data_IF_707063864194
#
_entry.id   IF_707063864194
#
_cell.length_a   1.000
_cell.length_b   1.000
_cell.length_c   1.000
_cell.angle_alpha   90.00
_cell.angle_beta   90.00
_cell.angle_gamma   90.00
#
_symmetry.space_group_name_H-M   'P 1'
#
loop_
_entity.id
_entity.type
_entity.pdbx_description
1 polymer ?
#
# COMPACT_ATOMS: atom_id res chain seq x y z
N UNK A 1 -2.71 -24.13 -22.73
CA UNK A 1 -2.04 -24.08 -21.82
C UNK A 1 -1.30 -23.07 -21.53
N UNK A 2 -1.08 -23.04 -20.00
CA UNK A 2 -0.42 -21.69 -19.75
C UNK A 2 0.42 -22.29 -18.36
N UNK A 3 1.77 -21.36 -18.19
CA UNK A 3 2.78 -22.04 -17.37
C UNK A 3 2.37 -20.98 -15.57
N UNK A 4 1.61 -20.17 -15.73
CA UNK A 4 1.37 -18.85 -14.73
C UNK A 4 -0.03 -18.37 -15.04
N UNK A 5 -0.78 -18.00 -13.52
CA UNK A 5 -1.98 -17.35 -14.19
C UNK A 5 -2.01 -16.41 -13.53
N UNK A 6 -2.05 -14.98 -13.15
CA UNK A 6 -2.67 -13.55 -12.61
C UNK A 6 -4.34 -13.62 -12.89
N UNK A 7 -4.79 -13.49 -11.83
CA UNK A 7 -5.90 -13.00 -11.55
C UNK A 7 -6.54 -11.82 -11.31
N UNK A 8 -7.27 -10.90 -11.29
CA UNK A 8 -8.00 -9.65 -10.60
C UNK A 8 -9.31 -9.55 -10.78
N UNK A 9 -9.86 -9.56 -9.65
CA UNK A 9 -11.41 -10.01 -9.17
C UNK A 9 -12.05 -9.54 -7.79
N UNK A 10 -13.05 -10.04 -7.91
CA UNK A 10 -13.81 -8.73 -6.80
C UNK A 10 -13.36 -9.66 -5.10
N UNK A 11 -13.89 -11.20 -4.87
CA UNK A 11 -13.83 -11.89 -3.54
C UNK A 11 -12.41 -12.60 -3.41
N UNK A 12 -11.75 -12.54 -2.64
CA UNK A 12 -10.45 -13.07 -2.21
C UNK A 12 -10.76 -15.07 -2.40
N UNK A 13 -12.29 -14.93 -1.66
CA UNK A 13 -12.37 -16.10 -1.72
C UNK A 13 -12.56 -17.49 -3.34
N UNK A 14 -12.83 -16.79 -4.38
CA UNK A 14 -12.86 -17.03 -5.92
C UNK A 14 -11.56 -17.38 -6.16
N UNK A 15 -10.56 -16.60 -6.19
CA UNK A 15 -8.99 -16.40 -6.10
C UNK A 15 -8.60 -17.74 -5.54
N UNK A 16 -8.66 -18.25 -4.57
CA UNK A 16 -8.06 -18.72 -3.10
C UNK A 16 -8.75 -20.51 -3.84
N UNK A 17 -9.84 -20.41 -4.02
CA UNK A 17 -10.69 -21.93 -5.14
C UNK A 17 -9.71 -21.85 -6.16
N UNK A 18 -9.28 -21.19 -7.04
CA UNK A 18 -9.08 -20.98 -8.22
C UNK A 18 -7.80 -21.68 -8.06
N UNK A 19 -7.12 -21.16 -7.53
CA UNK A 19 -5.70 -21.31 -6.81
C UNK A 19 -5.27 -22.93 -6.29
N UNK A 20 -6.05 -23.75 -5.57
CA UNK A 20 -6.55 -24.50 -5.02
C UNK A 20 -6.39 -25.59 -5.70
N UNK A 21 -7.23 -25.34 -7.01
CA UNK A 21 -7.28 -26.18 -8.30
C UNK A 21 -6.59 -26.36 -9.32
N UNK A 22 -5.36 -25.17 -9.26
CA UNK A 22 -5.00 -25.04 -10.30
C UNK A 22 -3.32 -25.61 -10.24
N UNK A 23 -2.91 -26.32 -11.48
CA UNK A 23 -1.47 -26.98 -11.34
C UNK A 23 -0.45 -25.71 -11.62
N UNK A 24 -0.32 -24.97 -12.07
CA UNK A 24 0.25 -23.71 -12.39
C UNK A 24 0.41 -22.37 -11.25
N UNK A 25 1.25 -21.52 -10.88
CA UNK A 25 1.31 -20.61 -9.81
C UNK A 25 -0.03 -19.83 -10.28
N UNK A 26 -0.53 -19.42 -8.84
CA UNK A 26 -1.59 -17.98 -9.15
C UNK A 26 -1.31 -16.74 -8.56
N UNK A 27 -1.25 -16.14 -9.65
CA UNK A 27 -0.92 -14.39 -8.67
C UNK A 27 -2.14 -13.55 -8.42
N UNK A 28 -2.14 -13.02 -7.43
CA UNK A 28 -3.43 -11.89 -6.96
C UNK A 28 -2.88 -10.72 -7.13
N UNK A 29 -3.68 -10.27 -8.89
CA UNK A 29 -3.52 -9.46 -9.04
C UNK A 29 -4.25 -7.94 -8.40
N UNK A 30 -5.25 -8.34 -7.70
CA UNK A 30 -6.06 -6.97 -6.91
C UNK A 30 -7.33 -7.98 -6.58
N UNK A 31 -7.47 -8.42 -5.34
CA UNK A 31 -9.40 -8.49 -4.66
C UNK A 31 -9.69 -7.38 -4.02
N UNK A 32 -11.15 -7.30 -3.38
CA UNK A 32 -11.61 -6.02 -2.84
C UNK A 32 -10.50 -6.62 -1.36
N UNK A 33 -9.99 -7.42 -0.82
CA UNK A 33 -9.55 -7.68 0.48
C UNK A 33 -7.94 -7.10 0.22
N UNK A 34 -7.48 -7.64 -0.99
CA UNK A 34 -6.21 -7.48 -0.78
C UNK A 34 -5.35 -6.85 -2.16
N UNK A 35 -4.27 -6.31 -2.25
CA UNK A 35 -3.08 -6.21 -3.48
C UNK A 35 -1.81 -6.50 -3.43
N UNK A 36 -1.26 -7.63 -3.37
CA UNK A 36 -0.40 -7.88 -2.89
C UNK A 36 1.08 -7.72 -3.83
N UNK A 37 0.55 -7.26 -5.30
CA UNK A 37 1.37 -6.81 -6.29
C UNK A 37 1.77 -5.66 -6.26
N UNK A 38 0.99 -5.06 -5.75
CA UNK A 38 0.91 -3.07 -5.00
C UNK A 38 2.03 -3.35 -3.93
N UNK A 39 1.97 -3.61 -3.07
CA UNK A 39 2.65 -3.79 -1.57
C UNK A 39 3.93 -4.26 -2.15
N UNK A 40 4.66 -5.12 -3.25
CA UNK A 40 5.45 -5.73 -3.59
C UNK A 40 6.36 -4.20 -3.87
N UNK A 41 5.77 -3.53 -4.90
CA UNK A 41 6.54 -2.53 -5.78
C UNK A 41 6.71 -0.84 -4.52
N UNK A 42 5.50 -0.93 -3.37
CA UNK A 42 5.74 0.35 -2.81
C UNK A 42 6.85 -0.30 -1.36
N UNK A 43 7.06 -1.40 -1.01
CA UNK A 43 8.37 -2.01 -0.39
C UNK A 43 9.34 -1.75 -1.22
N UNK A 44 9.84 -2.46 -2.35
CA UNK A 44 10.42 -1.77 -2.75
C UNK A 44 11.46 -0.87 -3.65
N UNK A 45 10.10 0.27 -4.23
CA UNK A 45 10.33 1.46 -3.71
C UNK A 45 10.97 2.15 -2.57
N UNK A 46 10.32 1.97 -1.24
CA UNK A 46 11.15 2.06 -0.05
C UNK A 46 12.49 1.94 0.28
N UNK A 47 12.67 0.41 -0.24
CA UNK A 47 13.96 0.18 -0.53
C UNK A 47 15.05 1.21 -1.31
N UNK A 48 14.54 1.30 -2.41
CA UNK A 48 16.00 1.68 -3.42
C UNK A 48 16.27 3.24 -3.17
N UNK A 49 14.95 4.14 -2.25
CA UNK A 49 15.31 5.10 -1.99
C UNK A 49 16.08 5.34 -0.24
N UNK A 50 16.39 3.56 0.24
CA UNK A 50 16.22 4.31 1.74
C UNK A 50 17.09 3.04 2.26
N UNK A 51 16.95 1.80 1.72
CA UNK A 51 17.80 0.85 1.38
C UNK A 51 18.56 0.32 0.65
N UNK A 52 19.34 1.73 -0.23
CA UNK A 52 20.57 1.25 -1.08
C UNK A 52 21.34 1.92 -1.03
N UNK A 53 22.66 1.74 -0.29
CA UNK A 53 23.93 1.86 -0.60
C UNK A 53 24.49 2.93 -2.32
N UNK A 54 24.96 4.10 -2.15
CA UNK A 54 25.85 4.43 -3.07
C UNK A 54 26.31 3.03 -4.28
N UNK A 55 27.21 1.94 -3.59
CA UNK A 55 27.78 0.62 -4.64
C UNK A 55 26.67 -0.10 -4.78
N UNK A 56 25.26 0.02 -4.21
CA UNK A 56 24.02 -0.58 -4.95
C UNK A 56 23.80 -1.99 -4.00
N UNK A 57 24.79 -1.83 -2.83
CA UNK A 57 24.23 -2.66 -1.93
C UNK A 57 23.08 -2.05 -1.12
N UNK A 58 22.41 -3.46 -0.69
CA UNK A 58 20.38 -2.89 -0.64
C UNK A 58 20.78 -3.84 1.00
N UNK A 59 20.24 -2.72 1.91
CA UNK A 59 19.10 -3.47 3.30
C UNK A 59 18.31 -3.80 3.02
N UNK A 60 17.70 -4.81 3.38
CA UNK A 60 16.76 -5.29 3.28
C UNK A 60 15.61 -5.21 4.74
N UNK A 61 16.41 -4.82 5.78
CA UNK A 61 15.69 -4.14 6.89
C UNK A 61 15.31 -2.86 7.24
N UNK A 62 15.92 -2.29 5.75
CA UNK A 62 15.42 -0.80 5.87
C UNK A 62 14.45 -0.33 6.30
N UNK A 63 13.25 -1.51 6.39
CA UNK A 63 12.00 -0.84 6.89
C UNK A 63 11.47 -1.55 8.37
N UNK A 64 12.45 -2.13 8.77
CA UNK A 64 12.45 -2.63 10.39
C UNK A 64 12.31 -1.90 11.54
N UNK A 65 11.17 -1.36 12.36
CA UNK A 65 11.11 -0.45 13.34
C UNK A 65 10.30 1.11 12.65
N UNK A 66 10.57 0.74 11.26
CA UNK A 66 10.27 2.44 10.87
C UNK A 66 8.52 2.27 11.02
N UNK A 67 8.05 3.71 10.86
CA UNK A 67 6.63 4.20 10.78
C UNK A 67 6.26 4.51 9.08
N UNK A 68 4.70 3.97 8.80
CA UNK A 68 4.18 3.92 7.65
C UNK A 68 2.96 4.73 8.01
N UNK A 69 2.78 5.96 7.26
CA UNK A 69 1.02 6.56 8.18
C UNK A 69 0.40 5.79 6.63
N UNK A 70 -0.74 5.46 7.11
CA UNK A 70 -2.11 5.50 5.98
C UNK A 70 -2.85 5.97 6.71
N UNK A 71 -2.90 7.00 5.56
CA UNK A 71 -4.47 8.28 5.51
C UNK A 71 -5.66 7.93 4.69
N UNK A 72 -6.88 7.38 4.76
CA UNK A 72 -7.70 7.09 3.76
C UNK A 72 -8.64 5.99 4.10
N UNK A 73 -9.29 5.28 3.58
CA UNK A 73 -10.03 3.85 3.58
C UNK A 73 -9.56 3.14 4.21
N UNK A 74 -9.71 2.36 4.36
CA UNK A 74 -9.73 0.71 5.44
C UNK A 74 -9.62 -0.16 4.12
N UNK A 75 -9.61 -0.14 3.02
CA UNK A 75 -9.96 -0.86 1.95
C UNK A 75 -8.71 -2.08 1.94
N UNK A 76 -8.55 -2.73 0.54
CA UNK A 76 -7.43 -3.59 0.36
C UNK A 76 -5.85 -3.48 0.31
N UNK A 77 -5.76 -2.06 0.16
CA UNK A 77 -3.93 -1.70 0.26
C UNK A 77 -4.01 -1.31 1.70
N UNK A 78 -5.03 -0.72 2.69
CA UNK A 78 -5.12 -0.66 3.65
C UNK A 78 -4.24 -2.22 4.74
N UNK A 79 -5.02 -3.09 4.46
CA UNK A 79 -4.85 -4.42 4.62
C UNK A 79 -3.75 -4.98 4.12
N UNK A 80 -3.36 -4.96 3.27
CA UNK A 80 -1.93 -5.37 2.69
C UNK A 80 -0.90 -4.94 3.32
N UNK A 81 -1.02 -3.96 3.44
CA UNK A 81 0.27 -2.92 4.18
C UNK A 81 0.60 -3.18 5.84
N UNK A 82 -0.99 -3.26 6.40
CA UNK A 82 -1.07 -4.36 7.91
C UNK A 82 0.02 -5.68 7.92
N UNK A 83 -0.72 -6.67 6.73
CA UNK A 83 0.26 -8.16 6.25
C UNK A 83 1.89 -7.72 6.37
N UNK A 84 1.92 -6.53 5.71
CA UNK A 84 3.62 -6.27 5.22
C UNK A 84 3.94 -5.79 6.47
N UNK A 85 3.75 -4.99 7.31
CA UNK A 85 4.50 -4.63 8.75
C UNK A 85 4.26 -6.25 9.83
N UNK A 86 3.33 -6.51 10.08
CA UNK A 86 3.69 -7.92 10.64
C UNK A 86 4.75 -8.95 9.84
N UNK A 87 4.88 -9.10 8.87
CA UNK A 87 5.75 -9.70 8.11
C UNK A 87 7.44 -8.94 8.45
N UNK A 88 7.39 -7.76 8.23
CA UNK A 88 8.74 -7.40 7.68
C UNK A 88 9.14 -5.76 9.14
N UNK A 89 8.03 -6.46 10.26
CA UNK A 89 8.29 -5.58 11.68
C UNK A 89 8.78 -4.29 11.56
N UNK A 90 7.60 -3.27 10.39
CA UNK A 90 7.54 -1.81 10.65
C UNK A 90 6.08 -1.83 11.46
N UNK A 91 5.77 -0.28 11.74
CA UNK A 91 4.96 0.01 12.14
C UNK A 91 3.53 1.09 11.30
N UNK A 92 2.15 0.32 11.56
CA UNK A 92 1.22 1.48 10.28
C UNK A 92 0.83 2.22 11.81
N UNK A 93 0.56 2.97 11.34
CA UNK A 93 -0.20 4.45 11.85
C UNK A 93 -1.37 4.53 11.01
N UNK A 94 -2.13 4.27 11.83
CA UNK A 94 -4.08 4.04 10.30
C UNK A 94 -4.47 4.97 10.83
N UNK A 95 -5.36 6.19 10.20
CA UNK A 95 -6.38 7.04 10.41
C UNK A 95 -7.21 7.04 9.76
N UNK A 96 -8.32 6.59 9.77
CA UNK A 96 -9.82 6.35 8.91
C UNK A 96 -10.44 7.03 9.16
N UNK A 97 -11.83 7.49 8.63
CA UNK A 97 -13.14 8.03 8.84
C UNK A 97 -13.83 6.93 9.67
N UNK A 98 -14.63 7.26 10.50
CA UNK A 98 -15.74 6.34 11.06
C UNK A 98 -16.63 5.88 9.87
N UNK A 99 -17.02 4.89 10.51
CA UNK A 99 -17.66 3.95 9.32
C UNK A 99 -16.43 3.44 8.00
N UNK A 100 -14.86 3.85 8.17
CA UNK A 100 -14.82 2.95 7.11
C UNK A 100 -13.24 2.79 7.28
N UNK A 101 -13.10 1.90 8.76
CA UNK A 101 -12.19 1.45 9.42
C UNK A 101 -11.77 0.25 9.09
N UNK A 102 -10.45 0.34 9.43
CA UNK A 102 -10.08 -1.57 8.78
C UNK A 102 -10.53 -2.06 9.78
N UNK A 103 -10.99 -3.58 9.24
CA UNK A 103 -11.26 -4.87 10.31
C UNK A 103 -10.25 -5.63 10.24
N UNK A 104 -9.41 -5.59 11.30
CA UNK A 104 -8.33 -6.81 11.21
C UNK A 104 -8.61 -8.40 11.14
N UNK A 105 -9.81 -9.00 11.15
CA UNK A 105 -10.22 -10.03 10.69
C UNK A 105 -10.22 -10.33 9.10
N UNK A 106 -10.71 -9.01 8.42
CA UNK A 106 -10.36 -9.18 7.10
C UNK A 106 -9.12 -9.06 6.21
N UNK A 107 -8.46 -8.23 7.42
CA UNK A 107 -6.83 -8.25 7.14
C UNK A 107 -5.94 -9.18 7.22
N UNK A 108 -6.42 -10.19 8.39
CA UNK A 108 -5.46 -11.40 8.10
C UNK A 108 -4.11 -11.46 8.72
N UNK A 109 -4.29 -10.41 9.89
CA UNK A 109 -3.17 -10.10 10.62
C UNK A 109 -3.39 -10.96 12.22
N UNK A 110 -2.11 -11.25 12.58
CA UNK A 110 -2.30 -11.95 14.26
C UNK A 110 -1.72 -11.36 15.41
N UNK A 111 -1.21 -10.30 14.68
CA UNK A 111 -0.27 -9.61 15.70
C UNK A 111 -0.81 -7.65 15.54
N UNK A 112 -1.19 -7.32 16.60
CA UNK A 112 -2.18 -5.97 16.32
C UNK A 112 -1.13 -5.71 17.07
N UNK A 113 0.36 -5.54 17.10
CA UNK A 113 0.90 -4.35 17.60
C UNK A 113 1.92 -3.88 16.59
N UNK A 114 1.30 -4.86 15.11
CA UNK A 114 2.05 -4.23 13.93
C UNK A 114 1.18 -2.60 13.22
N UNK A 115 0.16 -2.27 14.18
CA UNK A 115 -0.87 -0.91 13.58
C UNK A 115 -0.95 -0.14 15.17
N UNK A 116 -1.00 0.72 14.11
CA UNK A 116 -1.83 2.29 15.37
C UNK A 116 -3.06 3.04 15.22
N UNK A 117 -3.95 2.83 15.69
CA UNK A 117 -4.93 3.42 15.26
C UNK A 117 -4.85 5.41 15.78
N UNK A 118 -5.21 5.62 14.60
CA UNK A 118 -5.54 7.88 15.10
C UNK A 118 -7.07 8.11 14.60
N UNK A 119 -7.25 9.02 14.95
CA UNK A 119 -8.90 9.73 15.13
C UNK A 119 -8.33 10.89 13.83
N UNK A 120 -7.28 11.86 14.23
CA UNK A 120 -6.87 12.71 13.47
C UNK A 120 -5.51 11.76 12.38
N UNK A 121 -5.85 12.77 10.90
CA UNK A 121 -5.08 12.34 10.52
C UNK A 121 -3.36 12.26 10.40
N UNK A 122 -3.23 13.77 10.90
CA UNK A 122 -2.16 14.67 11.01
C UNK A 122 -1.37 14.14 11.95
N UNK A 123 -1.79 13.64 12.73
CA UNK A 123 -1.23 12.50 14.25
C UNK A 123 -0.64 11.24 13.86
N UNK A 124 -1.61 10.88 13.06
CA UNK A 124 -0.97 9.38 12.43
C UNK A 124 0.27 9.84 11.43
N UNK A 125 0.14 10.94 10.54
CA UNK A 125 1.45 11.32 10.08
C UNK A 125 2.86 11.24 10.74
N UNK A 126 2.92 11.74 11.77
CA UNK A 126 4.25 12.42 13.04
C UNK A 126 4.96 11.33 13.13
N UNK A 127 5.91 11.55 12.66
CA UNK A 127 6.97 11.08 12.56
C UNK A 127 7.49 10.28 12.04
N UNK A 128 6.29 9.76 10.71
CA UNK A 128 6.16 8.69 9.48
C UNK A 128 7.35 9.02 8.89
N UNK A 129 7.88 7.71 8.31
CA UNK A 129 9.49 7.24 7.29
C UNK A 129 8.67 7.79 6.25
N UNK A 130 7.33 7.15 5.90
CA UNK A 130 6.37 7.15 4.57
C UNK A 130 5.30 7.43 5.49
N UNK A 131 4.43 8.23 4.12
CA UNK A 131 3.08 8.66 3.96
C UNK A 131 2.06 8.52 3.03
N UNK A 132 1.47 7.41 3.15
CA UNK A 132 0.60 6.41 2.05
C UNK A 132 -0.82 6.87 2.22
N UNK A 133 -1.33 6.71 1.00
CA UNK A 133 -3.19 7.10 0.67
C UNK A 133 -3.80 6.20 -0.94
N UNK A 134 -4.92 6.25 -0.79
CA UNK A 134 -5.30 5.74 -2.48
C UNK A 134 -6.83 6.21 -1.99
N UNK A 135 -7.42 6.58 -3.32
CA UNK A 135 -8.61 6.96 -3.84
C UNK A 135 -9.68 6.83 -2.72
N UNK A 136 -10.09 7.81 -2.37
CA UNK A 136 -11.55 7.74 -1.90
C UNK A 136 -12.72 6.73 -2.06
N UNK A 137 -12.79 6.93 -3.47
CA UNK A 137 -13.74 5.63 -4.05
C UNK A 137 -13.18 4.78 -4.68
N UNK A 138 -13.46 3.51 -4.71
CA UNK A 138 -12.24 2.21 -5.33
C UNK A 138 -13.26 2.15 -6.13
N UNK A 139 -13.06 1.19 -6.67
CA UNK A 139 -13.68 0.90 -8.40
C UNK A 139 -14.91 -0.25 -7.76
N UNK A 140 -16.27 -0.45 -8.51
CA UNK A 140 -17.43 -0.59 -7.55
C UNK A 140 -18.28 0.17 -6.77
N UNK A 141 -17.57 1.20 -5.67
CA UNK A 141 -18.11 2.07 -5.09
C UNK A 141 -18.93 3.56 -5.57
N UNK A 142 -19.15 3.63 -6.87
CA UNK A 142 -19.11 5.46 -7.45
C UNK A 142 -20.04 5.48 -7.43
N UNK A 143 -21.58 4.51 -6.69
CA UNK A 143 -22.58 5.14 -5.94
C UNK A 143 -22.54 5.90 -4.84
N UNK A 144 -21.52 5.58 -4.24
CA UNK A 144 -21.33 6.20 -2.84
C UNK A 144 -20.09 7.31 -2.94
N UNK A 145 -19.84 7.92 -4.00
CA UNK A 145 -18.82 9.08 -4.38
C UNK A 145 -19.31 10.20 -3.62
N UNK A 146 -20.23 10.90 -3.11
CA UNK A 146 -20.76 11.86 -2.61
C UNK A 146 -20.74 11.81 -1.08
N UNK A 147 -21.00 10.57 -0.98
CA UNK A 147 -20.96 10.35 0.97
C UNK A 147 -19.70 10.08 1.10
N UNK A 148 -18.88 9.66 0.20
CA UNK A 148 -17.53 9.40 1.02
C UNK A 148 -16.58 10.74 0.62
N UNK A 149 -17.15 11.25 -0.41
CA UNK A 149 -15.96 12.58 -0.12
C UNK A 149 -16.73 13.67 0.89
N UNK A 150 -17.63 13.60 1.30
CA UNK A 150 -18.19 14.15 2.66
C UNK A 150 -17.63 13.64 3.87
N UNK A 151 -17.39 12.36 3.56
CA UNK A 151 -16.62 11.47 5.29
C UNK A 151 -15.35 11.98 5.12
N UNK A 152 -14.72 11.83 4.01
CA UNK A 152 -13.40 11.94 3.84
C UNK A 152 -12.44 13.24 3.64
N UNK A 153 -13.50 14.09 3.82
CA UNK A 153 -13.08 15.56 3.67
C UNK A 153 -11.80 16.14 4.38
N UNK A 154 -11.52 15.66 5.55
CA UNK A 154 -10.04 16.04 6.30
C UNK A 154 -9.29 14.84 6.48
N UNK A 155 -9.42 14.37 4.95
CA UNK A 155 -8.31 13.13 5.17
C UNK A 155 -7.48 13.01 3.86
N UNK A 156 -7.58 14.52 3.04
CA UNK A 156 -6.74 15.09 1.86
C UNK A 156 -5.16 14.55 2.73
N UNK A 157 -4.51 14.18 2.29
CA UNK A 157 -2.66 14.16 2.59
C UNK A 157 -2.32 15.72 1.93
N UNK A 158 -2.13 16.95 2.32
CA UNK A 158 -2.00 18.01 2.41
C UNK A 158 -0.71 18.48 2.96
N UNK A 159 0.45 19.52 2.88
CA UNK A 159 1.81 19.76 2.85
C UNK A 159 1.88 20.19 4.71
N UNK A 160 0.47 19.91 5.67
CA UNK A 160 0.68 20.34 6.99
C UNK A 160 0.92 18.47 7.88
N UNK A 161 0.12 17.70 6.84
CA UNK A 161 0.55 16.40 7.55
C UNK A 161 1.73 16.02 7.18
N UNK A 162 2.39 16.18 6.05
CA UNK A 162 3.86 15.96 5.70
C UNK A 162 4.26 16.48 6.51
N UNK A 163 4.39 18.36 6.81
CA UNK A 163 5.37 18.69 7.11
C UNK A 163 5.44 18.17 8.93
N UNK A 164 4.94 17.22 9.49
CA UNK A 164 4.61 16.25 10.81
C UNK A 164 5.26 15.36 10.70
N UNK A 165 5.21 14.28 9.60
CA UNK A 165 6.30 13.35 9.05
C UNK A 165 7.50 14.09 9.11
N UNK A 166 8.73 12.61 8.96
CA UNK A 166 9.98 13.00 9.56
C UNK A 166 9.88 14.14 7.91
N UNK A 167 10.99 15.02 8.20
CA UNK A 167 11.78 15.88 6.82
C UNK A 167 12.22 15.01 5.72
N UNK A 168 12.63 13.56 5.99
CA UNK A 168 12.76 13.04 4.89
C UNK A 168 11.85 11.79 4.29
N UNK A 169 10.86 12.48 4.94
CA UNK A 169 9.52 11.12 4.69
C UNK A 169 9.33 11.41 3.28
N UNK A 170 9.14 9.44 2.56
CA UNK A 170 8.50 9.44 1.51
C UNK A 170 7.00 9.70 1.26
N UNK A 171 5.92 10.05 0.06
CA UNK A 171 4.78 9.83 -0.10
C UNK A 171 4.81 8.94 -1.47
N UNK A 172 3.75 8.34 -1.11
CA UNK A 172 3.41 7.24 -1.85
C UNK A 172 2.00 6.93 -2.21
N UNK A 173 1.80 6.75 -3.33
CA UNK A 173 0.35 6.42 -3.82
C UNK A 173 0.33 5.31 -5.13
N UNK A 174 -0.79 4.38 -5.23
CA UNK A 174 -0.80 3.14 -5.73
C UNK A 174 -1.43 3.45 -7.43
N UNK A 175 -1.53 4.99 -7.55
CA UNK A 175 -2.44 5.13 -9.09
C UNK A 175 -3.49 4.40 -9.02
N UNK A 176 -4.82 5.28 -10.20
CA UNK A 176 -4.56 6.79 -10.39
C UNK A 176 -4.85 7.65 -9.46
N UNK A 177 -4.66 8.78 -9.40
CA UNK A 177 -4.76 9.57 -8.02
C UNK A 177 -5.82 11.29 -8.57
N UNK A 178 -6.44 11.59 -7.37
CA UNK A 178 -7.23 12.69 -7.47
C UNK A 178 -6.97 13.82 -6.56
N UNK A 179 -6.10 14.60 -7.68
CA UNK A 179 -5.37 15.66 -6.61
C UNK A 179 -6.45 16.75 -6.27
N UNK A 180 -6.27 17.52 -4.68
CA UNK A 180 -7.40 17.79 -4.18
C UNK A 180 -8.46 16.83 -3.71
N UNK A 181 -8.71 16.10 -3.64
CA UNK A 181 -9.32 14.61 -2.85
C UNK A 181 -9.02 13.97 -2.06
N UNK A 182 -8.15 12.44 -2.25
CA UNK A 182 -7.39 12.01 -1.25
C UNK A 182 -5.72 12.72 -1.24
N UNK A 183 -5.12 13.67 -2.30
CA UNK A 183 -3.97 13.99 -1.80
C UNK A 183 -3.95 15.37 -2.27
N UNK A 184 -3.10 16.21 -2.16
CA UNK A 184 -2.90 17.77 -2.56
C UNK A 184 -1.85 17.58 -3.64
N UNK A 185 -2.10 18.51 -4.49
CA UNK A 185 -1.16 18.65 -5.90
C UNK A 185 0.56 18.64 -5.26
N UNK A 186 0.55 19.51 -4.52
CA UNK A 186 1.88 20.09 -3.90
C UNK A 186 2.33 18.52 -3.50
N UNK A 187 1.52 18.06 -2.56
CA UNK A 187 2.08 16.59 -2.15
C UNK A 187 2.63 15.58 -3.11
N UNK A 188 1.84 15.08 -4.20
CA UNK A 188 2.01 14.24 -5.12
C UNK A 188 2.91 14.80 -6.18
N UNK A 189 2.93 15.94 -6.68
CA UNK A 189 4.17 16.56 -7.99
C UNK A 189 5.51 17.41 -6.38
N UNK A 190 5.08 16.76 -5.17
CA UNK A 190 6.32 17.52 -4.31
C UNK A 190 7.29 16.81 -4.71
N UNK A 191 8.81 17.13 -3.72
CA UNK A 191 9.83 16.71 -3.65
C UNK A 191 10.03 15.11 -3.05
N UNK A 192 9.22 14.69 -2.01
CA UNK A 192 9.27 13.97 -1.13
C UNK A 192 7.79 12.86 -1.81
N UNK A 193 7.53 12.83 -3.11
CA UNK A 193 7.07 12.14 -3.88
C UNK A 193 7.48 11.27 -4.63
N UNK A 194 7.41 9.85 -5.08
CA UNK A 194 8.32 9.18 -5.48
C UNK A 194 7.01 8.05 -6.00
N UNK A 195 5.70 8.51 -6.35
CA UNK A 195 4.69 7.97 -7.17
C UNK A 195 5.20 7.30 -8.06
N UNK A 196 5.66 8.15 -8.99
CA UNK A 196 6.58 7.78 -10.71
C UNK A 196 7.17 6.52 -10.51
N UNK A 197 8.53 6.23 -9.69
CA UNK A 197 9.22 5.29 -9.30
C UNK A 197 8.17 3.98 -8.64
N UNK A 198 7.81 3.99 -8.02
CA UNK A 198 6.58 3.16 -7.33
C UNK A 198 5.71 2.73 -8.63
N UNK A 199 5.62 3.92 -9.47
CA UNK A 199 4.83 2.75 -10.47
C UNK A 199 5.61 2.37 -11.50
N UNK A 200 6.62 2.43 -11.57
CA UNK A 200 7.70 2.00 -12.64
C UNK A 200 8.24 0.74 -12.50
N UNK A 201 8.24 0.59 -10.74
CA UNK A 201 8.68 -0.62 -9.98
C UNK A 201 7.41 -1.87 -9.57
N UNK A 202 6.06 -1.17 -10.66
CA UNK A 202 4.92 -2.48 -10.73
C UNK A 202 5.29 -3.62 -11.58
N UNK A 203 6.03 -2.87 -12.94
CA UNK A 203 6.68 -3.76 -13.15
C UNK A 203 7.83 -4.69 -13.33
N UNK A 204 8.70 -3.95 -12.77
CA UNK A 204 9.45 -4.60 -12.04
C UNK A 204 10.10 -5.84 -11.48
N UNK A 205 8.92 -5.55 -9.73
CA UNK A 205 8.94 -6.73 -9.19
C UNK A 205 7.34 -7.64 -9.39
N UNK A 206 6.40 -7.30 -10.57
CA UNK A 206 6.57 -8.39 -10.93
C UNK A 206 6.58 -9.08 -12.18
N UNK A 207 7.43 -8.62 -12.96
CA UNK A 207 8.64 -9.61 -13.79
C UNK A 207 9.26 -10.49 -12.94
N UNK A 208 9.92 -9.99 -11.47
CA UNK A 208 10.71 -10.98 -10.71
C UNK A 208 9.89 -11.80 -10.31
N UNK A 209 8.97 -11.56 -9.49
CA UNK A 209 7.42 -12.65 -9.02
C UNK A 209 7.54 -13.83 -9.73
N UNK A 210 7.12 -13.39 -11.16
CA UNK A 210 7.00 -14.16 -11.88
C UNK A 210 8.26 -15.24 -12.32
N UNK A 211 9.46 -14.91 -12.11
CA UNK A 211 10.51 -14.85 -12.60
C UNK A 211 10.85 -16.41 -11.52
N UNK A 212 10.79 -15.87 -10.23
CA UNK A 212 10.56 -16.69 -9.04
C UNK A 212 9.95 -17.71 -8.80
N UNK A 213 8.41 -17.55 -9.13
CA UNK A 213 7.07 -18.70 -9.16
C UNK A 213 7.47 -19.71 -10.20
N UNK A 214 8.42 -19.45 -11.66
CA UNK A 214 7.94 -20.45 -12.51
C UNK A 214 9.96 -21.18 -12.18
N UNK A 215 10.61 -20.18 -11.68
CA UNK A 215 11.86 -20.95 -11.86
C UNK A 215 13.08 -21.33 -10.37
N UNK A 216 11.46 -20.99 -9.11
CA UNK A 216 12.11 -21.22 -7.80
C UNK A 216 12.89 -20.59 -7.50
N UNK A 217 13.57 -19.32 -8.31
CA UNK A 217 15.01 -18.78 -8.11
C UNK A 217 14.78 -17.29 -9.18
N UNK A 218 15.09 -16.63 -8.78
CA UNK A 218 15.59 -14.98 -9.49
C UNK A 218 17.27 -15.60 -9.91
N UNK A 219 16.94 -15.00 -10.77
CA UNK A 219 18.35 -14.99 -11.77
C UNK A 219 19.46 -13.59 -11.26
#
# INVERSE_FOLDING_TARGET
>A
MVDIVMIRTYEQTKLERFAAHSRVPVINGLTNEYHPCQILADLFTFIEQRGMDRRGAIDMDCLKGRVVAWVGDGNNMANTWLQAAEILGFTVHVSTPSGYEIDPAVAGIKDTRCYKVFQDPKEACRGADLVTTDVWTSMGYEAENEARRAAFADWCVDADMMAVAKPDALFMHCLPAHRGEEVAAEVIDGPQSVVWDEAENRMHVQKALMEYLLLGRIG
#
